data_IF_979779215450
#
_entry.id   IF_979779215450
#
_cell.length_a   1.000
_cell.length_b   1.000
_cell.length_c   1.000
_cell.angle_alpha   90.00
_cell.angle_beta   90.00
_cell.angle_gamma   90.00
#
_symmetry.space_group_name_H-M   'P 1'
#
loop_
_entity.id
_entity.type
_entity.pdbx_description
1 polymer ?
#
# COMPACT_ATOMS: atom_id res chain seq x y z
N UNK A 1 54.47 -6.37 -48.58
CA UNK A 1 55.85 -7.73 -48.83
C UNK A 1 55.84 -7.42 -46.94
N UNK A 2 56.50 -8.56 -46.45
CA UNK A 2 56.29 -10.32 -46.35
C UNK A 2 55.91 -10.96 -44.88
N UNK A 3 55.07 -11.98 -45.28
CA UNK A 3 54.65 -13.31 -45.25
C UNK A 3 55.89 -13.86 -44.55
N UNK A 4 55.04 -15.10 -44.20
CA UNK A 4 55.21 -16.00 -43.11
C UNK A 4 54.85 -16.36 -41.68
N UNK A 5 53.96 -17.12 -41.32
CA UNK A 5 53.90 -18.52 -41.55
C UNK A 5 54.35 -19.36 -40.15
N UNK A 6 53.53 -19.99 -39.01
CA UNK A 6 53.69 -21.19 -38.59
C UNK A 6 53.48 -21.69 -37.54
N UNK A 7 52.78 -23.02 -37.18
CA UNK A 7 52.68 -24.11 -36.57
C UNK A 7 52.47 -23.43 -34.75
N UNK A 8 51.48 -24.30 -34.33
CA UNK A 8 50.74 -25.75 -34.14
C UNK A 8 51.26 -26.76 -32.92
N UNK A 9 51.01 -26.89 -32.00
CA UNK A 9 50.24 -28.32 -31.41
C UNK A 9 50.14 -28.47 -30.22
N UNK A 10 48.51 -28.54 -29.73
CA UNK A 10 48.06 -30.44 -29.49
C UNK A 10 48.44 -31.09 -27.74
N UNK A 11 47.37 -31.15 -27.53
CA UNK A 11 47.47 -32.08 -25.98
C UNK A 11 47.80 -33.07 -26.07
N UNK A 12 48.04 -33.91 -24.55
CA UNK A 12 46.95 -34.93 -24.05
C UNK A 12 46.91 -34.88 -22.61
N UNK A 13 45.77 -34.84 -22.07
CA UNK A 13 45.13 -36.09 -21.30
C UNK A 13 46.10 -36.72 -21.02
N UNK A 14 45.51 -36.75 -19.22
CA UNK A 14 45.30 -38.10 -18.66
C UNK A 14 43.98 -38.29 -17.33
N UNK A 15 43.19 -39.01 -17.60
CA UNK A 15 42.38 -39.78 -16.27
C UNK A 15 43.14 -40.95 -16.46
N UNK A 16 43.07 -41.78 -15.12
CA UNK A 16 41.40 -42.44 -14.46
C UNK A 16 41.50 -42.86 -12.97
N UNK A 17 39.95 -42.79 -12.69
CA UNK A 17 39.64 -43.87 -11.89
C UNK A 17 39.67 -43.84 -10.17
N UNK A 18 39.01 -44.36 -9.44
CA UNK A 18 38.00 -45.29 -9.09
C UNK A 18 37.41 -45.67 -7.66
N UNK A 19 36.25 -45.51 -7.73
CA UNK A 19 35.79 -46.42 -6.26
C UNK A 19 36.29 -47.40 -5.21
N UNK A 20 36.20 -47.43 -4.06
CA UNK A 20 35.14 -48.85 -3.59
C UNK A 20 34.42 -48.46 -2.71
N UNK A 21 33.32 -49.17 -3.07
CA UNK A 21 32.05 -49.61 -2.21
C UNK A 21 32.55 -50.40 -0.74
N UNK A 22 31.68 -50.12 0.43
CA UNK A 22 31.37 -51.29 1.19
C UNK A 22 30.19 -50.65 2.32
N UNK A 23 29.63 -51.41 2.28
CA UNK A 23 28.02 -51.74 3.43
C UNK A 23 28.80 -52.11 4.28
N UNK A 24 28.13 -51.83 5.63
CA UNK A 24 27.74 -53.28 6.44
C UNK A 24 26.42 -53.08 7.38
N UNK A 25 25.43 -54.37 7.12
CA UNK A 25 24.68 -54.66 8.11
C UNK A 25 23.77 -54.37 9.00
N UNK A 26 22.81 -54.58 9.36
CA UNK A 26 21.91 -54.68 10.33
C UNK A 26 22.40 -55.37 11.24
N UNK A 27 22.06 -54.53 12.71
CA UNK A 27 21.54 -55.40 13.97
C UNK A 27 20.86 -54.92 14.40
N UNK A 28 20.12 -55.87 15.12
CA UNK A 28 18.47 -55.70 15.32
C UNK A 28 18.84 -55.12 16.81
N UNK A 29 17.94 -53.66 17.03
CA UNK A 29 17.48 -53.12 18.52
C UNK A 29 15.76 -52.93 18.54
N UNK A 30 15.43 -53.96 19.06
CA UNK A 30 13.74 -54.35 19.06
C UNK A 30 14.08 -53.33 20.61
N UNK A 31 13.83 -51.89 20.16
CA UNK A 31 12.95 -51.06 21.07
C UNK A 31 11.25 -50.59 21.04
N UNK A 32 10.54 -50.94 22.55
CA UNK A 32 9.20 -50.94 22.30
C UNK A 32 9.12 -50.02 22.04
N UNK A 33 7.44 -49.76 21.44
CA UNK A 33 6.27 -49.06 20.86
C UNK A 33 6.07 -48.57 22.37
N UNK A 34 5.83 -47.11 22.55
CA UNK A 34 5.22 -46.45 23.49
C UNK A 34 4.04 -46.46 23.19
N UNK A 35 2.31 -46.86 23.79
CA UNK A 35 1.23 -47.05 23.56
C UNK A 35 1.25 -45.82 23.55
N UNK A 36 0.24 -45.22 22.17
CA UNK A 36 -0.81 -44.44 22.03
C UNK A 36 -2.04 -43.60 23.45
N UNK A 37 -1.77 -42.88 23.97
CA UNK A 37 -2.89 -42.70 24.85
C UNK A 37 -4.23 -43.01 23.99
N UNK A 38 -4.90 -43.02 24.80
CA UNK A 38 -6.62 -43.10 24.29
C UNK A 38 -7.24 -41.90 24.38
N UNK A 39 -7.18 -41.12 23.07
CA UNK A 39 -7.85 -40.12 22.88
C UNK A 39 -9.51 -40.55 23.46
N UNK A 40 -10.10 -39.60 24.35
CA UNK A 40 -11.29 -39.58 25.12
C UNK A 40 -12.12 -38.58 24.47
N UNK A 41 -13.19 -39.26 23.33
CA UNK A 41 -13.61 -38.50 22.85
C UNK A 41 -14.44 -37.61 23.64
N UNK A 42 -14.27 -36.10 24.26
CA UNK A 42 -15.01 -35.00 24.34
C UNK A 42 -16.20 -34.87 23.57
N UNK A 43 -17.52 -35.53 23.43
CA UNK A 43 -18.88 -35.13 22.50
C UNK A 43 -18.72 -33.72 23.21
N UNK A 44 -18.78 -32.45 22.32
CA UNK A 44 -19.01 -31.40 22.45
C UNK A 44 -20.62 -31.29 21.98
N UNK A 45 -21.25 -31.42 22.74
CA UNK A 45 -22.65 -31.18 22.56
C UNK A 45 -22.89 -30.15 21.65
N UNK A 46 -23.43 -30.04 20.58
CA UNK A 46 -24.05 -28.55 20.29
C UNK A 46 -25.36 -28.65 21.08
N UNK A 47 -25.74 -27.52 21.60
CA UNK A 47 -26.76 -27.88 22.18
C UNK A 47 -26.87 -26.04 21.31
N UNK A 48 -28.03 -26.33 19.81
CA UNK A 48 -29.09 -25.46 19.96
C UNK A 48 -29.75 -24.61 20.43
N UNK A 49 -29.63 -23.58 21.11
CA UNK A 49 -30.75 -22.31 21.63
C UNK A 49 -31.44 -21.89 20.22
N UNK A 50 -32.56 -22.34 19.99
CA UNK A 50 -33.73 -21.52 19.44
C UNK A 50 -34.18 -20.59 20.36
N UNK A 51 -34.21 -19.48 20.52
CA UNK A 51 -35.24 -18.16 21.02
C UNK A 51 -34.86 -17.44 21.47
N UNK A 52 -34.97 -16.10 20.33
CA UNK A 52 -35.84 -15.03 20.47
C UNK A 52 -35.75 -13.78 21.86
N UNK A 53 -35.71 -12.59 21.57
CA UNK A 53 -36.04 -11.61 21.87
C UNK A 53 -35.13 -11.03 23.05
N UNK A 54 -33.85 -10.64 22.87
CA UNK A 54 -33.26 -9.26 23.99
C UNK A 54 -33.08 -8.00 22.79
N UNK A 55 -33.89 -7.20 23.06
CA UNK A 55 -34.21 -5.52 22.54
C UNK A 55 -32.57 -5.16 23.60
N UNK A 56 -31.55 -5.52 23.83
CA UNK A 56 -30.44 -4.39 23.90
C UNK A 56 -30.54 -3.43 23.73
N UNK A 57 -31.37 -2.17 24.17
CA UNK A 57 -30.96 -1.19 24.00
C UNK A 57 -29.84 -0.34 24.40
N UNK A 58 -29.01 -0.35 23.05
CA UNK A 58 -27.88 0.27 22.71
C UNK A 58 -27.96 1.92 23.55
N UNK A 59 -27.49 2.30 25.21
CA UNK A 59 -27.76 2.96 25.52
C UNK A 59 -26.27 4.12 24.77
N UNK A 60 -27.28 4.97 24.16
CA UNK A 60 -26.39 6.64 23.69
C UNK A 60 -25.15 7.36 25.02
N UNK A 61 -24.15 7.00 24.80
CA UNK A 61 -23.13 8.24 25.65
C UNK A 61 -22.02 7.46 25.16
N UNK A 62 -21.35 8.14 24.61
CA UNK A 62 -19.98 8.83 24.82
C UNK A 62 -19.55 9.28 23.44
N UNK A 63 -19.21 10.27 23.44
CA UNK A 63 -18.75 10.73 22.21
C UNK A 63 -17.48 10.04 21.50
N UNK A 64 -17.91 9.23 21.44
CA UNK A 64 -16.32 8.44 20.46
C UNK A 64 -16.49 9.42 19.03
N UNK A 65 -15.04 9.92 19.01
CA UNK A 65 -15.20 10.47 18.04
C UNK A 65 -14.71 9.37 16.93
N UNK A 66 -15.34 9.63 15.64
CA UNK A 66 -15.42 8.78 14.67
C UNK A 66 -14.22 8.59 13.76
N UNK A 67 -13.21 7.38 14.22
CA UNK A 67 -11.61 7.66 13.33
C UNK A 67 -11.86 8.55 12.24
N UNK A 68 -10.94 8.83 12.14
CA UNK A 68 -10.43 9.32 10.88
C UNK A 68 -9.95 8.24 10.04
N UNK A 69 -10.63 7.53 8.73
CA UNK A 69 -9.40 6.45 8.48
C UNK A 69 -8.69 7.53 7.37
N UNK A 70 -6.98 6.66 7.77
CA UNK A 70 -6.03 6.85 7.40
C UNK A 70 -5.49 5.72 5.79
N UNK A 71 -5.01 5.96 4.83
CA UNK A 71 -3.75 5.12 3.94
C UNK A 71 -2.89 5.64 3.81
N UNK A 72 -1.73 5.24 3.91
CA UNK A 72 -0.45 5.41 3.76
C UNK A 72 0.42 4.41 2.82
N UNK A 73 0.79 4.57 1.62
CA UNK A 73 1.50 4.04 0.54
C UNK A 73 2.53 4.74 0.48
N UNK A 74 4.09 3.52 0.99
CA UNK A 74 5.16 4.27 1.15
C UNK A 74 6.10 3.16 0.61
N UNK A 75 6.64 4.28 -0.73
CA UNK A 75 7.64 3.68 -1.37
C UNK A 75 9.21 3.68 -1.01
N UNK A 76 9.45 4.43 0.15
CA UNK A 76 10.96 4.97 0.40
C UNK A 76 11.43 3.94 1.45
N UNK A 77 10.60 3.89 2.64
CA UNK A 77 11.59 3.13 3.83
C UNK A 77 11.52 1.21 2.86
N UNK A 78 11.11 0.84 2.03
CA UNK A 78 11.59 -0.42 1.57
C UNK A 78 11.81 -0.66 0.20
N UNK A 79 12.81 -0.94 -0.28
CA UNK A 79 14.03 -1.26 -1.75
C UNK A 79 13.20 -2.48 -2.03
N UNK A 80 12.97 -3.34 -1.70
CA UNK A 80 12.39 -4.69 -2.03
C UNK A 80 10.78 -4.87 -2.52
N UNK A 81 9.77 -3.93 -1.49
CA UNK A 81 8.32 -3.95 -1.15
C UNK A 81 7.72 -2.78 -1.01
N UNK A 82 6.56 -2.35 -1.57
CA UNK A 82 5.50 -1.49 -1.33
C UNK A 82 5.00 -1.14 0.20
N UNK A 83 5.34 -0.53 0.99
CA UNK A 83 4.40 -0.86 2.20
C UNK A 83 2.75 -0.08 2.21
N UNK A 84 2.50 -0.77 2.87
CA UNK A 84 0.82 0.04 2.91
C UNK A 84 0.73 -0.17 4.21
N UNK A 85 0.40 0.89 4.91
CA UNK A 85 -0.33 1.36 6.29
C UNK A 85 -1.46 1.62 6.51
N UNK A 86 -3.02 1.47 7.11
CA UNK A 86 -3.92 1.40 6.97
C UNK A 86 -4.32 1.63 8.72
N UNK A 87 -4.98 2.68 8.87
CA UNK A 87 -6.09 2.67 10.62
C UNK A 87 -7.43 2.09 9.98
N UNK A 88 -7.40 1.24 10.30
CA UNK A 88 -8.68 0.52 10.57
C UNK A 88 -9.51 0.69 12.34
N UNK A 89 -10.87 0.59 12.43
CA UNK A 89 -11.37 0.31 13.56
C UNK A 89 -11.08 -1.13 13.97
N UNK A 90 -11.79 -1.35 14.96
CA UNK A 90 -11.72 -2.46 15.76
C UNK A 90 -12.30 -3.54 15.24
N UNK A 91 -12.82 -3.58 14.06
CA UNK A 91 -12.98 -4.85 13.14
C UNK A 91 -12.58 -6.09 12.66
N UNK A 92 -12.07 -6.83 12.87
CA UNK A 92 -11.72 -8.25 12.24
C UNK A 92 -11.84 -8.23 10.87
N UNK A 93 -13.21 -8.33 10.63
CA UNK A 93 -13.59 -8.54 9.10
C UNK A 93 -13.17 -7.98 8.33
N UNK A 94 -12.77 -6.67 8.06
CA UNK A 94 -12.36 -5.24 7.79
C UNK A 94 -10.66 -5.72 7.19
N UNK A 95 -9.82 -6.17 8.07
CA UNK A 95 -8.75 -6.59 7.94
C UNK A 95 -9.01 -8.10 6.56
N UNK A 96 -9.43 -9.20 7.47
CA UNK A 96 -9.81 -9.93 6.28
C UNK A 96 -9.98 -10.09 5.06
N UNK A 97 -11.10 -8.57 4.41
CA UNK A 97 -11.14 -8.80 3.14
C UNK A 97 -10.89 -7.82 2.96
N UNK A 98 -10.16 -6.87 3.26
CA UNK A 98 -8.42 -6.24 2.66
C UNK A 98 -7.37 -6.81 2.34
N UNK A 99 -7.22 -8.05 2.86
CA UNK A 99 -6.12 -9.13 2.64
C UNK A 99 -6.52 -9.82 1.48
N UNK A 100 -7.72 -10.16 1.23
CA UNK A 100 -8.66 -11.07 -0.31
C UNK A 100 -8.40 -9.76 -1.46
N UNK A 101 -9.15 -8.06 -0.97
CA UNK A 101 -8.87 -7.87 -1.86
C UNK A 101 -7.89 -7.03 -2.78
N UNK A 102 -6.65 -7.05 -1.65
CA UNK A 102 -5.05 -7.47 -2.10
C UNK A 102 -4.80 -8.54 -3.05
N UNK A 103 -5.26 -9.66 -2.70
CA UNK A 103 -5.17 -10.99 -3.26
C UNK A 103 -5.61 -11.13 -4.48
N UNK A 104 -6.97 -10.47 -4.21
CA UNK A 104 -7.68 -10.07 -5.79
C UNK A 104 -7.25 -9.43 -6.96
N UNK A 105 -6.51 -8.15 -6.65
CA UNK A 105 -5.66 -7.53 -7.54
C UNK A 105 -4.27 -7.95 -7.91
N UNK A 106 -4.01 -9.03 -7.50
CA UNK A 106 -2.94 -10.03 -7.46
C UNK A 106 -1.58 -9.97 -6.88
N UNK A 107 -1.67 -8.97 -6.15
CA UNK A 107 -0.66 -8.76 -4.85
C UNK A 107 -0.61 -9.61 -3.70
N UNK A 108 0.92 -10.04 -3.59
CA UNK A 108 1.36 -10.92 -2.77
C UNK A 108 1.90 -9.95 -1.28
N UNK A 109 1.04 -10.09 -0.37
CA UNK A 109 1.59 -9.50 1.05
C UNK A 109 2.60 -10.49 1.71
N UNK A 110 3.74 -9.77 1.86
CA UNK A 110 4.95 -10.89 2.52
C UNK A 110 5.34 -10.87 3.96
N UNK A 111 4.55 -9.80 4.47
CA UNK A 111 4.85 -9.34 6.36
C UNK A 111 3.26 -8.57 6.52
N UNK A 112 3.10 -8.32 7.41
CA UNK A 112 2.18 -7.90 7.89
C UNK A 112 2.16 -7.05 9.55
N UNK A 113 1.83 -6.45 9.79
CA UNK A 113 2.07 -5.93 11.66
C UNK A 113 0.45 -5.57 11.53
N UNK A 114 0.14 -5.70 12.73
CA UNK A 114 -0.69 -5.03 13.20
C UNK A 114 -0.33 -4.44 14.98
N UNK A 115 -0.75 -3.45 15.04
CA UNK A 115 -0.69 -2.69 16.08
C UNK A 115 -2.02 -2.35 16.29
N UNK A 116 -2.42 -2.59 17.95
CA UNK A 116 -3.52 -2.28 17.81
C UNK A 116 -3.05 -1.26 19.67
N UNK A 117 -3.91 0.27 19.16
CA UNK A 117 -3.68 1.35 20.18
C UNK A 117 -4.79 1.12 20.63
N UNK A 118 -5.51 2.36 22.01
CA UNK A 118 -6.54 2.05 22.62
C UNK A 118 -7.29 2.80 22.13
N UNK A 119 -7.08 3.06 20.98
CA UNK A 119 -8.19 4.22 20.02
C UNK A 119 -7.93 4.12 18.94
N UNK A 120 -7.27 3.62 17.95
CA UNK A 120 -6.47 3.10 16.66
C UNK A 120 -5.94 2.03 16.45
N UNK A 121 -6.45 1.09 16.01
CA UNK A 121 -5.66 -0.09 15.10
C UNK A 121 -5.31 0.07 13.82
N UNK A 122 -3.59 0.05 13.92
CA UNK A 122 -2.51 0.53 12.34
C UNK A 122 -2.01 -0.93 12.23
N UNK A 123 -2.65 -1.23 10.84
CA UNK A 123 -2.21 -2.31 10.03
C UNK A 123 -1.06 -2.08 9.03
N UNK A 124 -0.02 -2.35 8.99
CA UNK A 124 0.78 -2.16 8.22
C UNK A 124 1.32 -3.53 7.28
N UNK A 125 1.20 -3.18 6.06
CA UNK A 125 1.53 -4.63 5.05
C UNK A 125 2.26 -4.58 4.11
N UNK A 126 3.84 -5.48 4.20
CA UNK A 126 4.65 -5.52 2.46
C UNK A 126 3.88 -5.82 1.29
N UNK A 127 3.65 -5.27 0.33
CA UNK A 127 3.04 -5.90 -0.89
C UNK A 127 3.79 -5.45 -2.08
N UNK A 128 3.78 -6.92 -2.59
CA UNK A 128 4.70 -7.20 -3.94
C UNK A 128 3.77 -7.07 -5.01
N UNK A 129 4.14 -7.43 -6.09
CA UNK A 129 3.70 -7.94 -7.26
C UNK A 129 4.15 -8.65 -8.17
N UNK A 130 3.98 -10.00 -8.37
CA UNK A 130 4.82 -11.16 -8.80
C UNK A 130 6.65 -10.79 -8.35
N UNK A 131 6.42 -10.77 -6.84
CA UNK A 131 8.23 -10.82 -6.26
C UNK A 131 8.55 -9.68 -6.79
N UNK A 132 8.13 -8.28 -7.04
CA UNK A 132 8.52 -7.37 -7.19
C UNK A 132 7.62 -6.39 -6.49
N UNK A 133 8.60 -5.16 -6.33
CA UNK A 133 7.90 -3.63 -5.92
C UNK A 133 6.94 -3.29 -6.72
N UNK A 134 5.83 -2.64 -6.04
CA UNK A 134 4.89 -2.17 -6.88
C UNK A 134 5.30 -0.75 -7.18
N UNK A 135 5.41 -0.04 -8.46
CA UNK A 135 6.11 1.25 -9.08
C UNK A 135 4.79 1.80 -10.06
N UNK A 136 3.82 0.66 -10.32
CA UNK A 136 3.24 1.40 -11.46
C UNK A 136 2.17 2.20 -10.71
N UNK A 137 1.68 3.45 -11.31
CA UNK A 137 0.68 4.76 -10.32
C UNK A 137 -0.55 4.42 -10.34
N UNK A 138 -0.91 3.34 -12.05
CA UNK A 138 -2.43 3.03 -12.03
C UNK A 138 -2.76 1.88 -11.23
N UNK A 139 -1.85 0.64 -10.24
CA UNK A 139 -1.55 0.10 -9.45
C UNK A 139 -1.63 0.50 -8.30
N UNK A 140 -0.76 1.76 -7.99
CA UNK A 140 -0.79 1.97 -6.47
C UNK A 140 -2.10 3.22 -6.58
N UNK A 141 -2.84 3.61 -7.59
CA UNK A 141 -4.62 4.26 -7.32
C UNK A 141 -5.27 3.39 -6.87
N UNK A 142 -5.15 1.94 -7.62
CA UNK A 142 -5.91 0.89 -7.59
C UNK A 142 -5.94 0.31 -6.73
N UNK A 143 -4.81 0.46 -5.86
CA UNK A 143 -4.53 -0.41 -4.58
C UNK A 143 -5.63 0.43 -2.97
N UNK A 144 -4.84 2.02 -3.22
CA UNK A 144 -5.36 2.96 -2.48
C UNK A 144 -6.75 3.03 -2.55
N UNK A 145 -7.98 3.15 -3.23
CA UNK A 145 -8.87 2.92 -3.59
C UNK A 145 -9.69 1.65 -3.22
N UNK A 146 -9.05 0.57 -3.36
CA UNK A 146 -9.92 -0.22 -2.71
C UNK A 146 -10.01 -0.78 -1.63
N UNK A 147 -8.49 -0.10 -1.25
CA UNK A 147 -8.69 -0.74 0.80
C UNK A 147 -9.62 0.96 1.11
N UNK A 148 -9.76 1.69 0.46
CA UNK A 148 -10.93 2.61 0.78
C UNK A 148 -12.43 2.34 1.07
N UNK A 149 -12.42 1.58 -0.21
CA UNK A 149 -13.66 1.07 -0.83
C UNK A 149 -14.04 -0.61 0.61
N UNK A 150 -13.18 -1.01 0.83
CA UNK A 150 -13.27 -1.97 2.20
C UNK A 150 -13.64 -1.39 3.38
N UNK A 151 -12.91 -0.30 3.50
CA UNK A 151 -13.01 0.14 5.06
C UNK A 151 -14.43 1.11 4.76
N UNK A 152 -14.72 1.74 4.00
CA UNK A 152 -16.20 2.08 3.43
C UNK A 152 -16.98 1.21 3.80
N UNK A 153 -17.33 -0.10 3.46
CA UNK A 153 -18.20 -1.01 3.90
C UNK A 153 -18.13 -1.11 5.42
N UNK A 154 -17.37 -1.45 5.57
CA UNK A 154 -17.17 -1.45 7.44
C UNK A 154 -17.74 -0.81 8.39
N UNK A 155 -17.58 0.67 7.85
CA UNK A 155 -17.43 1.80 8.89
C UNK A 155 -18.12 2.95 7.69
N UNK A 156 -19.31 2.28 7.75
CA UNK A 156 -20.39 3.57 6.82
C UNK A 156 -20.02 5.23 7.47
N UNK A 157 -20.25 5.58 8.81
CA UNK A 157 -19.59 6.54 9.52
C UNK A 157 -18.57 7.36 9.26
N UNK A 158 -17.65 6.75 8.55
CA UNK A 158 -16.27 7.11 7.95
C UNK A 158 -16.32 7.91 6.77
N UNK A 159 -17.39 7.53 6.37
CA UNK A 159 -18.02 7.76 4.60
C UNK A 159 -18.08 9.76 4.72
N UNK A 160 -19.00 10.11 5.81
CA UNK A 160 -18.51 11.88 6.44
C UNK A 160 -17.46 12.31 6.34
N UNK A 161 -16.25 11.82 6.07
CA UNK A 161 -14.97 12.46 6.99
C UNK A 161 -13.82 11.87 5.32
N UNK A 162 -14.34 11.27 4.79
CA UNK A 162 -13.74 11.11 3.21
C UNK A 162 -14.17 11.70 2.43
N UNK A 163 -12.88 12.58 1.44
CA UNK A 163 -13.76 13.26 0.61
C UNK A 163 -14.33 12.49 -0.75
N UNK A 164 -13.89 11.09 -1.00
CA UNK A 164 -14.41 10.02 -1.15
C UNK A 164 -15.89 9.42 -1.33
N UNK A 165 -16.73 9.55 -0.25
CA UNK A 165 -17.64 9.20 0.51
C UNK A 165 -18.68 9.13 -0.53
N UNK A 166 -19.20 10.14 -1.07
CA UNK A 166 -19.65 10.05 -2.27
C UNK A 166 -19.54 8.53 -3.26
N UNK A 167 -18.39 8.66 -3.93
CA UNK A 167 -17.47 8.40 -5.28
C UNK A 167 -18.14 6.34 -5.14
N UNK A 168 -18.06 6.32 -3.44
CA UNK A 168 -18.24 4.65 -3.59
C UNK A 168 -20.15 4.44 -3.28
N UNK A 169 -21.12 5.70 -3.16
CA UNK A 169 -22.29 5.23 -3.06
C UNK A 169 -22.95 5.42 -1.55
N UNK A 170 -21.99 5.82 -0.78
CA UNK A 170 -22.84 5.46 0.36
C UNK A 170 -23.25 6.72 1.57
N UNK A 171 -22.57 8.08 1.54
CA UNK A 171 -22.85 9.25 2.12
C UNK A 171 -22.16 10.12 1.33
N UNK A 172 -22.37 11.35 0.65
CA UNK A 172 -21.50 12.37 1.34
C UNK A 172 -20.79 12.98 2.21
N UNK A 173 -19.90 13.67 2.10
CA UNK A 173 -18.92 13.88 3.32
C UNK A 173 -20.29 15.19 3.79
N UNK A 174 -20.24 15.55 5.42
CA UNK A 174 -21.15 16.57 5.74
C UNK A 174 -20.42 18.14 5.12
N UNK A 175 -19.42 17.87 4.85
CA UNK A 175 -19.03 18.81 4.70
C UNK A 175 -18.70 19.32 3.16
N UNK A 176 -19.48 18.74 2.03
CA UNK A 176 -19.83 18.58 0.68
C UNK A 176 -20.23 20.00 0.25
N UNK A 177 -21.41 20.03 1.12
CA UNK A 177 -21.38 22.08 0.88
C UNK A 177 -20.32 23.27 1.07
N UNK A 178 -19.50 22.63 2.02
CA UNK A 178 -18.15 23.21 2.62
C UNK A 178 -16.63 22.43 2.02
N UNK A 179 -17.42 22.16 1.06
CA UNK A 179 -16.20 21.42 0.00
C UNK A 179 -15.68 22.31 -0.96
N UNK A 180 -16.75 23.33 -1.09
CA UNK A 180 -16.67 24.41 -1.94
C UNK A 180 -16.56 25.39 -1.05
N UNK A 181 -16.34 25.66 0.61
CA UNK A 181 -16.64 26.91 1.12
C UNK A 181 -15.38 26.42 2.04
N UNK A 182 -14.63 25.21 2.37
CA UNK A 182 -12.90 24.99 2.61
C UNK A 182 -12.64 24.85 1.76
N UNK A 183 -11.53 26.50 1.46
CA UNK A 183 -11.15 26.02 0.98
C UNK A 183 -9.69 25.54 1.83
N UNK A 184 -9.40 24.03 1.50
CA UNK A 184 -8.11 23.52 1.70
C UNK A 184 -7.58 24.26 0.39
N UNK A 185 -6.97 25.34 0.91
CA UNK A 185 -5.50 25.81 -0.35
C UNK A 185 -4.45 24.92 -0.66
N UNK A 186 -3.79 25.10 -1.74
CA UNK A 186 -3.14 23.84 -2.24
C UNK A 186 -1.35 24.80 -1.83
N UNK A 187 -0.98 24.11 -0.67
CA UNK A 187 0.24 24.31 -0.75
C UNK A 187 1.14 23.26 -1.28
N UNK A 188 2.01 23.75 -2.02
CA UNK A 188 3.14 22.64 -3.10
C UNK A 188 4.29 23.85 -2.27
N UNK A 189 5.49 22.57 -2.38
CA UNK A 189 6.89 22.91 -1.79
C UNK A 189 7.72 22.02 -2.44
N UNK A 190 8.93 22.62 -3.06
CA UNK A 190 10.11 21.91 -2.96
C UNK A 190 11.07 22.17 -2.18
N UNK A 191 11.78 21.03 -1.80
CA UNK A 191 12.90 21.06 -0.77
C UNK A 191 13.86 20.21 -0.85
N UNK A 192 15.22 20.37 -0.92
CA UNK A 192 16.29 20.15 -0.53
C UNK A 192 16.13 18.63 -0.29
N UNK A 193 16.44 17.11 -0.94
CA UNK A 193 16.82 16.01 -0.26
C UNK A 193 18.10 15.24 -1.26
N UNK A 194 18.95 16.11 -1.05
CA UNK A 194 20.33 15.32 -0.81
C UNK A 194 20.77 15.88 -2.74
N UNK A 195 22.21 15.20 -3.45
CA UNK A 195 22.56 15.32 -4.23
C UNK A 195 21.97 15.11 -5.39
N UNK A 196 21.51 14.15 -5.34
CA UNK A 196 20.79 13.61 -6.43
C UNK A 196 18.91 13.32 -6.76
N UNK A 197 18.17 14.43 -5.63
CA UNK A 197 16.32 14.28 -5.65
C UNK A 197 16.58 15.42 -5.13
N UNK A 198 15.04 16.07 -5.56
CA UNK A 198 14.61 17.01 -4.43
C UNK A 198 13.38 16.50 -3.95
N UNK A 199 12.49 16.87 -2.82
CA UNK A 199 11.16 16.15 -2.00
C UNK A 199 10.70 17.04 -2.85
N UNK A 200 9.48 16.49 -3.25
CA UNK A 200 8.24 17.43 -3.43
C UNK A 200 7.43 17.15 -2.50
N UNK A 201 6.58 18.59 -1.92
CA UNK A 201 5.43 18.14 -0.82
C UNK A 201 4.35 18.83 -1.53
N UNK A 202 3.06 18.29 -1.60
CA UNK A 202 2.10 18.15 -1.92
C UNK A 202 0.44 18.13 -1.03
N UNK A 203 0.00 18.92 -0.35
CA UNK A 203 -1.25 19.35 -0.12
C UNK A 203 -2.14 19.69 -0.17
N UNK A 204 -3.19 19.08 -0.86
CA UNK A 204 -4.78 19.16 -1.14
C UNK A 204 -5.58 18.32 -0.92
N UNK A 205 -6.89 19.21 -1.62
CA UNK A 205 -7.97 18.22 -1.48
C UNK A 205 -7.88 16.75 -1.92
N UNK A 206 -8.34 15.90 -1.64
CA UNK A 206 -8.61 14.49 -1.82
C UNK A 206 -9.23 14.37 -2.69
N UNK A 207 -9.22 13.61 -4.12
CA UNK A 207 -10.13 13.34 -5.21
C UNK A 207 -9.35 12.07 -5.86
N UNK A 208 -11.06 11.20 -6.50
CA UNK A 208 -10.07 9.93 -6.70
C UNK A 208 -9.58 10.33 -8.69
N UNK A 209 -8.34 9.66 -9.29
CA UNK A 209 -7.43 9.78 -9.78
C UNK A 209 -6.53 11.16 -9.66
N UNK A 210 -6.40 11.82 -8.41
CA UNK A 210 -5.84 12.79 -8.25
C UNK A 210 -4.16 12.61 -8.33
N UNK A 211 -3.80 11.32 -7.94
CA UNK A 211 -2.21 10.93 -7.90
C UNK A 211 -1.83 10.81 -9.07
N UNK A 212 -2.95 10.01 -10.10
CA UNK A 212 -2.52 9.92 -11.92
C UNK A 212 -2.37 11.46 -12.34
N UNK A 213 -3.14 12.29 -11.67
CA UNK A 213 -2.70 13.70 -12.22
C UNK A 213 -1.88 14.51 -12.20
N UNK A 214 -1.46 13.93 -10.43
CA UNK A 214 0.16 14.59 -10.28
C UNK A 214 1.22 14.35 -10.70
N UNK A 215 1.03 12.66 -11.25
CA UNK A 215 2.33 11.83 -11.73
C UNK A 215 2.20 12.70 -13.26
N UNK A 216 1.07 12.84 -13.90
CA UNK A 216 1.34 13.01 -15.34
C UNK A 216 1.78 14.21 -15.52
N UNK A 217 1.14 15.39 -14.41
CA UNK A 217 2.05 16.96 -14.44
C UNK A 217 3.33 17.08 -14.47
N UNK A 218 4.09 16.07 -13.46
CA UNK A 218 5.16 15.84 -12.74
C UNK A 218 6.06 15.43 -13.92
N UNK A 219 5.30 14.18 -15.03
CA UNK A 219 6.09 13.71 -16.31
C UNK A 219 5.98 14.59 -17.59
N UNK A 220 4.66 14.92 -17.62
CA UNK A 220 4.73 16.25 -18.37
C UNK A 220 5.58 17.46 -18.69
N UNK A 221 6.23 17.85 -17.23
CA UNK A 221 7.74 18.81 -17.01
C UNK A 221 8.44 18.09 -17.35
N UNK A 222 8.83 16.85 -17.83
CA UNK A 222 9.96 15.89 -17.85
C UNK A 222 10.63 16.17 -16.56
N UNK A 223 10.37 15.62 -15.55
CA UNK A 223 10.86 15.54 -14.01
C UNK A 223 10.73 13.66 -13.96
N UNK A 224 11.47 13.33 -13.31
CA UNK A 224 11.55 11.93 -13.12
C UNK A 224 10.70 11.75 -11.70
N UNK A 225 9.99 10.62 -11.43
CA UNK A 225 9.72 10.14 -10.06
C UNK A 225 10.77 8.73 -9.55
N UNK A 226 10.89 9.03 -8.73
CA UNK A 226 11.81 7.67 -7.71
C UNK A 226 10.92 7.23 -6.93
N UNK A 227 10.15 7.63 -5.96
CA UNK A 227 9.52 7.30 -5.04
C UNK A 227 8.60 8.08 -4.30
N UNK A 228 7.30 7.65 -3.37
CA UNK A 228 6.36 8.21 -3.58
C UNK A 228 5.94 7.94 -1.97
N UNK A 229 6.06 9.05 -1.08
CA UNK A 229 4.76 8.60 0.16
C UNK A 229 3.22 9.03 -0.67
N UNK A 230 2.37 8.29 -0.47
CA UNK A 230 0.87 8.82 -1.09
C UNK A 230 -0.08 8.67 0.68
N UNK A 231 -0.01 9.72 1.15
CA UNK A 231 -1.24 10.04 2.34
C UNK A 231 -2.52 10.39 2.16
N UNK A 232 -3.42 9.73 2.41
CA UNK A 232 -4.53 9.93 2.52
C UNK A 232 -5.14 9.87 3.84
N UNK A 233 -5.58 11.36 4.32
CA UNK A 233 -6.36 11.68 5.48
C UNK A 233 -7.91 12.76 5.16
N UNK A 234 -8.85 11.62 5.43
CA UNK A 234 -9.87 11.97 5.84
C UNK A 234 -10.07 13.09 4.23
N UNK A 235 -10.18 14.26 4.32
CA UNK A 235 -10.33 14.78 2.88
C UNK A 235 -9.35 15.98 2.56
N UNK A 236 -8.03 15.44 2.72
CA UNK A 236 -6.89 16.24 2.88
C UNK A 236 -5.82 14.57 2.13
N UNK A 237 -5.40 15.18 0.77
CA UNK A 237 -4.02 14.76 0.70
C UNK A 237 -2.95 15.19 1.05
N UNK A 238 -1.88 14.48 1.56
CA UNK A 238 -0.24 14.94 1.53
C UNK A 238 0.60 14.01 0.85
N UNK A 239 0.81 14.38 0.12
CA UNK A 239 1.46 13.11 -0.68
C UNK A 239 2.99 14.13 -0.93
N UNK A 240 4.06 13.14 -1.04
CA UNK A 240 5.51 13.18 -1.10
C UNK A 240 6.02 12.95 -2.33
N UNK A 241 6.71 13.46 -2.95
CA UNK A 241 7.11 12.64 -4.27
C UNK A 241 8.91 12.76 -4.40
N UNK A 242 10.06 11.78 -4.49
CA UNK A 242 11.33 12.01 -4.88
C UNK A 242 11.27 12.01 -5.87
N UNK A 243 11.77 13.35 -6.51
CA UNK A 243 12.09 13.87 -7.94
C UNK A 243 13.08 14.06 -8.15
N UNK A 244 13.36 13.80 -9.76
CA UNK A 244 15.15 14.50 -9.59
C UNK A 244 14.62 15.00 -10.92
N UNK A 245 15.59 15.40 -11.68
CA UNK A 245 15.17 15.56 -13.34
C UNK A 245 17.20 15.75 -13.76
N UNK A 246 16.82 14.02 -14.45
CA UNK A 246 18.19 13.80 -15.47
C UNK A 246 19.26 12.94 -14.35
N UNK A 247 18.61 12.45 -12.86
CA UNK A 247 19.31 11.70 -11.81
C UNK A 247 19.96 12.88 -11.10
N UNK A 248 19.58 14.26 -10.94
CA UNK A 248 20.39 15.36 -10.29
C UNK A 248 19.22 16.03 -9.67
N UNK A 249 18.93 16.85 -8.47
CA UNK A 249 17.89 17.37 -8.06
C UNK A 249 17.38 18.59 -8.84
N UNK A 250 16.64 18.88 -8.38
CA UNK A 250 15.74 20.39 -9.71
C UNK A 250 17.05 21.83 -9.22
N UNK A 251 16.72 22.36 -10.34
CA UNK A 251 16.71 23.49 -9.85
C UNK A 251 15.96 24.59 -9.73
N UNK A 252 16.35 25.99 -9.31
CA UNK A 252 15.28 26.73 -8.93
C UNK A 252 14.64 27.28 -10.12
N UNK A 253 14.91 27.12 -11.07
CA UNK A 253 14.10 27.56 -11.86
C UNK A 253 12.38 26.74 -12.60
N UNK A 254 13.40 24.99 -12.48
CA UNK A 254 12.42 23.83 -13.09
C UNK A 254 11.52 23.87 -11.47
N UNK A 255 11.88 23.95 -10.14
CA UNK A 255 11.20 23.94 -9.48
C UNK A 255 10.02 24.71 -9.06
N UNK A 256 10.14 26.00 -9.59
CA UNK A 256 9.01 26.83 -9.69
C UNK A 256 8.08 26.82 -10.87
N UNK A 257 8.74 26.05 -11.90
CA UNK A 257 7.75 25.34 -13.28
C UNK A 257 7.08 24.61 -12.70
N UNK A 258 7.69 23.28 -11.95
CA UNK A 258 6.46 22.27 -11.52
C UNK A 258 5.73 23.21 -10.54
N UNK A 259 5.92 23.73 -9.76
CA UNK A 259 5.31 24.26 -8.48
C UNK A 259 4.34 25.26 -9.16
N UNK A 260 4.28 25.72 -10.00
CA UNK A 260 3.28 26.73 -11.07
C UNK A 260 2.59 25.81 -11.73
N UNK A 261 3.04 25.13 -12.14
CA UNK A 261 2.13 24.11 -13.57
C UNK A 261 0.74 23.65 -12.01
N UNK A 262 1.37 22.78 -11.08
CA UNK A 262 0.79 22.30 -10.29
C UNK A 262 -0.18 22.87 -9.60
N UNK A 263 0.29 23.94 -8.97
CA UNK A 263 -0.65 24.80 -8.73
C UNK A 263 -2.10 25.26 -9.93
N UNK A 264 -1.68 25.45 -10.95
CA UNK A 264 -2.42 25.89 -12.13
C UNK A 264 -3.84 24.64 -11.94
N UNK A 265 -2.90 22.86 -12.57
CA UNK A 265 -3.94 22.27 -12.32
C UNK A 265 -4.97 21.69 -11.59
N UNK A 266 -4.43 21.30 -10.02
CA UNK A 266 -5.07 21.40 -9.15
C UNK A 266 -5.71 22.46 -8.26
N UNK A 267 -5.26 23.59 -9.19
CA UNK A 267 -6.82 24.69 -8.33
C UNK A 267 -7.81 24.42 -9.00
N UNK A 268 -8.89 24.25 -8.17
CA UNK A 268 -9.96 23.81 -8.52
C UNK A 268 -10.93 25.00 -9.67
N UNK A 269 -11.21 24.85 -10.83
CA UNK A 269 -12.56 25.71 -11.84
C UNK A 269 -13.18 26.04 -10.90
N UNK A 270 -13.31 27.43 -9.60
CA UNK A 270 -14.45 27.37 -9.49
C UNK A 270 -15.58 27.47 -10.57
N UNK A 271 -16.59 26.76 -10.13
CA UNK A 271 -17.82 26.67 -10.45
C UNK A 271 -18.35 27.86 -10.79
N UNK A 272 -18.70 28.91 -11.59
CA UNK A 272 -19.04 30.05 -12.16
C UNK A 272 -19.34 29.61 -13.09
N UNK A 273 -20.73 28.99 -13.48
CA UNK A 273 -21.33 28.17 -14.17
C UNK A 273 -22.97 28.55 -13.61
N UNK A 274 -23.44 29.04 -12.99
CA UNK A 274 -24.95 28.70 -12.84
C UNK A 274 -25.49 30.25 -12.39
N UNK A 275 -25.29 31.42 -13.04
CA UNK A 275 -25.54 32.82 -12.34
C UNK A 275 -25.83 33.88 -14.11
N UNK A 276 -26.94 33.31 -14.51
CA UNK A 276 -27.24 33.93 -15.70
C UNK A 276 -28.58 34.01 -16.14
#
# INVERSE_FOLDING_TARGET
MALAVSHARILPVVTPSATPTTTPSRCCLRFRKPRPPLLTARRVCCQSINSADVLGASSTTSDEAVPVPVVLIDQDSDRDATIVQLSFGDRLGALLDTMKALKDLGLDVTKGSVATDSAVTQTKFHIMRFGRKVEDPDMLERIRLTIINNLLQYHPESSEKLAMGEFFGIKPPEKKASIVDIDIATHIVVEDDGPKRSMLYIETADRPGLLLEIIKIITDTNVDVESAEIDTEGLVAKDKFHVSYRGAKLNSSLSQVLTNCLRYYLRRPETDEDSY
#
